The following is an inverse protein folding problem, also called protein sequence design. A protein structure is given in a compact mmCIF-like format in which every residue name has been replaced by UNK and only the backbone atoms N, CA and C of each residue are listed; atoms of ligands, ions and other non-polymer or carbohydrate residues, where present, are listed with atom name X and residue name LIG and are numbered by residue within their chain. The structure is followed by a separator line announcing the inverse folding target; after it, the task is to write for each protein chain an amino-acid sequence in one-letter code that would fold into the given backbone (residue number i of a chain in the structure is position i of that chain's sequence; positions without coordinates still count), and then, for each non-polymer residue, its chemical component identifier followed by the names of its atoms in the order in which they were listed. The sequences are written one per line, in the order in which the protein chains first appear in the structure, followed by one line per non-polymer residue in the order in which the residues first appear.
data_IF_060447929743
#
_entry.id   IF_060447929743
#
_cell.length_a   1.000
_cell.length_b   1.000
_cell.length_c   1.000
_cell.angle_alpha   90.00
_cell.angle_beta   90.00
_cell.angle_gamma   90.00
#
_symmetry.space_group_name_H-M   'P 1'
#
loop_
_entity.id
_entity.type
_entity.pdbx_description
1 polymer ?
#
# COMPACT_ATOMS: atom_id res chain seq x y z
N UNK A 1 6.26 57.95 -36.31
CA UNK A 1 7.56 56.95 -35.58
C UNK A 1 8.09 57.88 -34.63
N UNK A 2 7.92 57.97 -33.27
CA UNK A 2 8.79 58.38 -32.33
C UNK A 2 8.04 57.64 -30.67
N UNK A 3 8.10 56.46 -30.55
CA UNK A 3 8.09 55.83 -29.48
C UNK A 3 9.30 56.09 -28.21
N UNK A 4 8.17 56.93 -27.40
CA UNK A 4 9.21 57.49 -26.20
C UNK A 4 9.41 56.30 -25.15
N UNK A 5 10.68 56.41 -25.02
CA UNK A 5 11.17 55.41 -23.99
C UNK A 5 11.04 55.75 -22.39
N UNK A 6 9.92 55.22 -21.59
CA UNK A 6 10.10 55.74 -20.33
C UNK A 6 9.86 54.98 -19.08
N UNK A 7 11.33 55.00 -18.20
CA UNK A 7 11.55 53.74 -17.19
C UNK A 7 10.24 53.51 -16.03
N UNK A 8 8.90 54.05 -16.39
CA UNK A 8 8.04 53.54 -15.55
C UNK A 8 7.30 52.81 -15.72
N UNK A 9 7.46 51.67 -16.86
CA UNK A 9 6.62 51.20 -17.26
C UNK A 9 7.37 49.29 -16.45
N UNK A 10 8.35 49.69 -16.10
CA UNK A 10 9.65 48.84 -15.62
C UNK A 10 8.75 48.26 -13.96
N UNK A 11 8.71 48.89 -13.77
CA UNK A 11 8.25 49.16 -11.80
C UNK A 11 7.23 48.31 -11.69
N UNK A 12 5.82 48.91 -12.54
CA UNK A 12 4.81 48.18 -12.65
C UNK A 12 4.45 46.71 -12.59
N UNK A 13 5.25 46.27 -13.53
CA UNK A 13 5.27 44.90 -13.58
C UNK A 13 5.90 43.94 -12.50
N UNK A 14 7.01 44.80 -11.37
CA UNK A 14 7.18 43.90 -10.69
C UNK A 14 6.04 43.79 -9.20
N UNK A 15 5.37 44.82 -9.16
CA UNK A 15 4.36 44.79 -8.38
C UNK A 15 3.23 43.62 -8.66
N UNK A 16 3.00 42.86 -9.41
CA UNK A 16 2.20 41.78 -10.21
C UNK A 16 3.05 40.63 -10.04
N UNK A 17 4.19 40.61 -9.86
CA UNK A 17 5.02 39.38 -10.18
C UNK A 17 5.39 38.75 -8.41
N UNK A 18 5.08 39.71 -7.53
CA UNK A 18 4.75 38.98 -5.61
C UNK A 18 3.23 38.03 -6.13
N UNK A 19 3.89 36.68 -5.78
CA UNK A 19 2.61 35.75 -5.87
C UNK A 19 2.84 36.22 -3.64
N UNK A 20 1.39 36.42 -3.69
CA UNK A 20 1.82 36.27 -2.35
C UNK A 20 1.75 35.08 -1.40
N UNK A 21 2.82 34.76 -1.07
CA UNK A 21 3.28 33.98 -0.39
C UNK A 21 2.28 33.60 1.24
N UNK A 22 0.58 33.50 0.73
CA UNK A 22 -0.06 32.90 1.92
C UNK A 22 0.44 31.58 2.47
N UNK A 23 0.80 30.99 3.59
CA UNK A 23 1.06 30.01 3.89
C UNK A 23 0.02 29.00 3.88
N UNK A 24 -0.17 28.12 3.34
CA UNK A 24 -1.69 27.06 2.78
C UNK A 24 -1.23 26.34 4.20
N UNK A 25 -2.08 25.88 5.09
CA UNK A 25 -2.18 25.82 5.78
C UNK A 25 -2.01 23.65 5.86
N UNK A 26 -0.93 23.10 5.89
CA UNK A 26 -0.64 21.85 5.86
C UNK A 26 -1.70 20.90 6.87
N UNK A 27 -3.14 20.92 6.25
CA UNK A 27 -3.76 19.98 6.71
C UNK A 27 -2.98 18.55 7.36
N UNK A 28 -2.60 18.19 8.48
CA UNK A 28 -2.44 16.93 8.45
C UNK A 28 -3.30 16.51 8.51
N UNK A 29 -3.23 15.08 7.48
CA UNK A 29 -4.44 14.03 7.60
C UNK A 29 -4.23 12.98 8.67
N UNK A 30 -4.78 13.79 10.07
CA UNK A 30 -4.87 12.48 11.17
C UNK A 30 -5.55 11.09 10.37
N UNK A 31 -4.76 10.25 10.34
CA UNK A 31 -5.17 9.19 9.09
C UNK A 31 -6.03 8.39 9.77
N UNK A 32 -7.35 8.43 10.03
CA UNK A 32 -8.53 7.90 10.65
C UNK A 32 -8.67 6.43 10.97
N UNK A 33 -8.52 5.71 11.54
CA UNK A 33 -8.18 4.35 11.81
C UNK A 33 -9.91 3.79 11.27
N UNK A 34 -9.72 2.86 10.45
CA UNK A 34 -11.02 2.23 9.63
C UNK A 34 -11.68 1.62 11.10
N UNK A 35 -13.16 1.54 11.47
CA UNK A 35 -13.88 0.92 12.01
C UNK A 35 -14.80 -0.45 11.61
N UNK A 36 -15.11 -1.05 12.29
CA UNK A 36 -16.53 -1.67 12.47
C UNK A 36 -17.28 -2.11 13.09
N UNK A 37 -18.71 -2.71 12.76
CA UNK A 37 -19.36 -2.79 13.96
C UNK A 37 -19.49 -3.90 14.52
N UNK A 38 -19.31 -4.46 15.76
CA UNK A 38 -19.12 -5.18 16.62
C UNK A 38 -20.00 -6.00 17.97
N UNK A 39 -20.86 -6.66 18.15
CA UNK A 39 -21.39 -7.22 19.23
C UNK A 39 -20.76 -7.75 20.05
N UNK A 40 -20.69 -7.08 21.15
CA UNK A 40 -20.10 -8.21 22.39
C UNK A 40 -20.93 -9.05 22.92
N UNK A 41 -20.17 -10.20 23.06
CA UNK A 41 -20.68 -11.99 23.14
C UNK A 41 -21.29 -12.02 24.29
N UNK A 42 -20.23 -11.60 25.33
CA UNK A 42 -20.94 -11.41 26.98
C UNK A 42 -22.32 -10.24 27.54
N UNK A 43 -22.07 -8.87 26.87
CA UNK A 43 -23.05 -7.80 27.31
C UNK A 43 -24.26 -8.16 25.98
N UNK A 44 -23.74 -9.02 24.64
CA UNK A 44 -24.79 -8.37 24.00
C UNK A 44 -24.68 -6.82 23.51
N UNK A 45 -24.28 -6.04 23.64
CA UNK A 45 -24.31 -4.43 23.37
C UNK A 45 -23.47 -4.49 22.01
N UNK A 46 -23.93 -3.58 21.26
CA UNK A 46 -23.68 -2.75 20.05
C UNK A 46 -22.33 -1.96 19.99
N UNK A 47 -21.40 -2.48 19.77
CA UNK A 47 -19.97 -1.38 19.52
C UNK A 47 -19.57 -0.94 18.05
N UNK A 48 -18.18 -0.25 18.27
CA UNK A 48 -17.89 0.05 17.21
C UNK A 48 -16.36 0.02 17.21
N UNK A 49 -15.48 -0.87 16.89
CA UNK A 49 -14.07 -1.78 16.72
C UNK A 49 -13.49 -1.41 15.92
N UNK A 50 -12.16 -0.62 16.62
CA UNK A 50 -11.31 -0.27 15.54
C UNK A 50 -10.63 -1.72 14.46
N UNK A 51 -10.21 -1.37 13.43
CA UNK A 51 -10.08 -2.69 12.67
C UNK A 51 -8.34 -2.75 12.43
N UNK A 52 -7.86 -3.78 12.45
CA UNK A 52 -6.23 -4.22 12.60
C UNK A 52 -5.46 -3.66 11.37
N UNK A 53 -4.82 -3.37 11.57
CA UNK A 53 -3.62 -2.95 10.14
C UNK A 53 -2.94 -3.91 9.42
N UNK A 54 -2.91 -3.89 8.35
CA UNK A 54 -1.94 -4.73 7.78
C UNK A 54 -0.93 -5.72 7.78
N UNK A 55 -0.43 -7.24 8.05
CA UNK A 55 0.32 -7.83 8.80
C UNK A 55 -0.33 -7.95 10.49
N UNK A 56 -1.51 -7.88 10.81
CA UNK A 56 -1.71 -7.77 11.54
C UNK A 56 -3.53 -8.73 11.37
N UNK A 57 -3.95 -9.10 12.92
CA UNK A 57 -5.18 -10.13 12.61
C UNK A 57 -5.67 -9.80 13.73
N UNK A 58 -7.14 -9.71 14.39
CA UNK A 58 -7.95 -9.44 15.27
C UNK A 58 -7.69 -10.97 16.68
N UNK A 59 -6.89 -10.79 17.77
CA UNK A 59 -6.61 -11.59 18.35
C UNK A 59 -8.05 -11.76 19.95
N UNK A 60 -8.42 -10.31 20.34
CA UNK A 60 -9.35 -10.34 20.51
C UNK A 60 -10.29 -8.91 20.50
N UNK A 61 -11.42 -9.14 20.29
CA UNK A 61 -12.34 -8.26 19.70
C UNK A 61 -12.44 -6.85 20.43
N UNK A 62 -13.05 -5.36 20.71
CA UNK A 62 -13.26 -4.47 21.50
C UNK A 62 -13.92 -4.84 22.26
N UNK A 63 -13.87 -4.32 23.28
CA UNK A 63 -15.17 -4.12 24.79
C UNK A 63 -15.48 -3.27 25.04
N UNK A 64 -16.45 -2.62 25.84
CA UNK A 64 -16.69 -1.23 26.50
C UNK A 64 -15.38 -0.22 26.99
N UNK A 65 -14.82 -1.70 27.59
CA UNK A 65 -13.71 -0.89 28.77
C UNK A 65 -12.10 -1.22 27.57
N UNK A 66 -12.10 -1.64 26.81
CA UNK A 66 -10.94 -2.30 26.36
C UNK A 66 -11.07 -2.12 24.46
N UNK A 67 -9.95 -1.36 23.98
CA UNK A 67 -9.60 -1.53 22.62
C UNK A 67 -9.54 -2.86 22.01
N UNK A 68 -9.90 -3.18 20.42
CA UNK A 68 -9.20 -4.46 19.50
C UNK A 68 -8.09 -4.23 20.27
N UNK A 69 -7.75 -5.75 20.20
CA UNK A 69 -6.00 -6.00 20.32
C UNK A 69 -6.04 -6.80 18.74
N UNK A 70 -4.78 -6.44 18.14
CA UNK A 70 -4.11 -6.92 17.03
C UNK A 70 -3.28 -7.56 17.29
N UNK A 71 -3.14 -9.17 16.86
CA UNK A 71 -1.60 -9.84 16.66
C UNK A 71 -0.93 -9.78 15.38
N UNK A 72 0.14 -10.12 15.52
CA UNK A 72 1.07 -10.21 14.14
C UNK A 72 0.86 -11.31 13.49
N UNK A 73 0.65 -11.39 12.20
CA UNK A 73 0.68 -12.84 11.39
C UNK A 73 1.57 -13.57 11.44
N UNK A 74 0.72 -14.94 12.02
CA UNK A 74 1.89 -16.29 12.17
C UNK A 74 2.89 -16.07 10.72
N UNK A 75 3.92 -17.38 10.48
CA UNK A 75 4.77 -17.85 9.40
C UNK A 75 3.85 -18.05 8.22
N UNK A 76 3.72 -17.98 7.37
CA UNK A 76 3.25 -18.63 6.04
C UNK A 76 1.72 -18.10 5.83
N UNK A 77 1.32 -16.84 6.42
CA UNK A 77 0.41 -16.22 6.77
C UNK A 77 0.42 -14.59 6.40
N UNK A 78 -0.82 -13.83 5.72
CA UNK A 78 -0.84 -12.33 5.34
C UNK A 78 -2.25 -11.89 5.53
N UNK A 79 -2.17 -9.97 5.80
CA UNK A 79 -3.50 -9.44 6.10
C UNK A 79 -2.88 -7.93 5.07
N UNK A 80 -3.20 -7.73 3.96
CA UNK A 80 -3.03 -6.66 3.33
C UNK A 80 -3.32 -5.83 3.44
N UNK A 81 -4.83 -5.57 3.63
CA UNK A 81 -5.71 -4.37 4.07
C UNK A 81 -5.63 -4.26 5.77
N UNK A 82 -6.38 -3.19 6.13
CA UNK A 82 -7.00 -3.34 7.31
C UNK A 82 -8.54 -3.78 7.94
N UNK A 83 -8.42 -4.56 8.47
CA UNK A 83 -8.99 -5.90 8.30
C UNK A 83 -9.73 -6.21 9.76
N UNK A 84 -10.86 -7.15 10.13
CA UNK A 84 -11.21 -6.99 11.62
C UNK A 84 -11.58 -8.63 11.23
N UNK A 85 -10.27 -9.53 10.83
CA UNK A 85 -10.10 -11.06 10.84
C UNK A 85 -9.67 -11.47 12.03
N UNK A 86 -10.39 -12.98 12.32
CA UNK A 86 -9.99 -13.28 13.74
C UNK A 86 -8.61 -14.50 13.27
N UNK A 87 -8.20 -14.56 11.79
CA UNK A 87 -7.00 -15.49 11.45
C UNK A 87 -6.72 -15.00 10.19
N UNK A 88 -5.53 -14.76 10.31
CA UNK A 88 -4.76 -13.98 9.16
C UNK A 88 -4.66 -14.76 7.90
N UNK A 89 -4.64 -14.64 6.27
CA UNK A 89 -5.16 -15.07 5.32
C UNK A 89 -3.46 -16.20 4.75
N UNK A 90 -4.38 -17.49 4.45
CA UNK A 90 -2.90 -18.18 4.45
C UNK A 90 -1.84 -17.59 2.80
N UNK A 91 -0.71 -17.87 3.04
CA UNK A 91 0.18 -17.85 1.37
C UNK A 91 -0.09 -18.99 0.71
N UNK A 92 -1.39 -18.62 -0.42
CA UNK A 92 -2.12 -19.95 -1.00
C UNK A 92 -1.28 -19.59 -2.39
N UNK A 93 -0.59 -18.70 -2.57
CA UNK A 93 -0.17 -19.04 -4.25
C UNK A 93 1.25 -19.85 -3.88
N UNK A 94 1.61 -20.37 -5.13
CA UNK A 94 2.92 -21.23 -4.93
C UNK A 94 3.17 -21.23 -6.40
N UNK A 95 4.97 -21.25 -6.73
CA UNK A 95 4.89 -21.19 -7.73
C UNK A 95 5.32 -22.35 -8.66
N UNK A 96 5.09 -22.47 -9.45
CA UNK A 96 5.33 -23.76 -10.33
C UNK A 96 6.97 -23.88 -10.95
N UNK A 97 7.43 -24.82 -11.54
CA UNK A 97 8.46 -25.43 -12.28
C UNK A 97 8.94 -24.13 -12.94
N UNK A 98 8.11 -23.33 -13.47
CA UNK A 98 8.70 -22.24 -14.33
C UNK A 98 8.69 -20.81 -14.18
N UNK A 99 8.08 -20.64 -12.35
CA UNK A 99 7.87 -19.55 -12.19
C UNK A 99 8.84 -19.84 -10.95
N UNK A 100 9.66 -18.12 -10.45
CA UNK A 100 10.49 -17.82 -9.77
C UNK A 100 9.61 -16.52 -8.67
N UNK A 101 9.98 -17.06 -7.57
CA UNK A 101 9.06 -15.90 -6.43
C UNK A 101 9.42 -14.78 -6.89
N UNK A 102 8.97 -13.54 -7.43
CA UNK A 102 8.78 -12.50 -7.81
C UNK A 102 8.98 -11.29 -6.42
N UNK A 103 8.16 -12.24 -5.64
CA UNK A 103 8.00 -11.42 -3.90
C UNK A 103 7.51 -12.40 -3.30
N UNK A 104 8.47 -12.53 -2.07
CA UNK A 104 8.16 -13.45 -1.12
C UNK A 104 7.00 -12.98 -0.19
N UNK A 105 6.49 -14.53 0.55
CA UNK A 105 5.19 -14.32 1.43
C UNK A 105 5.56 -13.35 2.66
N UNK A 106 5.05 -12.32 3.11
CA UNK A 106 5.03 -11.58 4.14
C UNK A 106 3.91 -11.60 4.99
N UNK A 107 3.84 -10.59 6.04
CA UNK A 107 2.63 -10.78 6.96
C UNK A 107 1.72 -9.65 6.32
N UNK A 108 1.95 -8.62 5.11
CA UNK A 108 1.20 -7.63 4.46
C UNK A 108 0.81 -8.05 2.95
N UNK A 109 1.08 -9.29 2.68
CA UNK A 109 1.19 -9.70 1.22
C UNK A 109 1.31 -11.32 0.92
N UNK A 110 1.07 -11.68 -0.04
CA UNK A 110 0.96 -12.83 0.15
C UNK A 110 2.09 -13.10 -0.97
N UNK A 111 2.46 -14.42 -1.33
CA UNK A 111 3.50 -14.38 -2.69
C UNK A 111 3.18 -14.30 -3.94
N UNK A 112 4.14 -13.91 -4.53
CA UNK A 112 3.65 -13.66 -5.87
C UNK A 112 4.57 -14.18 -6.54
N UNK A 113 4.43 -14.81 -7.69
CA UNK A 113 5.30 -15.33 -8.48
C UNK A 113 5.26 -14.69 -9.93
N UNK A 114 6.65 -14.96 -10.61
CA UNK A 114 7.14 -14.66 -12.41
C UNK A 114 7.30 -15.45 -13.06
N UNK A 115 6.75 -15.10 -13.91
CA UNK A 115 7.45 -16.56 -15.21
C UNK A 115 9.13 -15.95 -15.41
N UNK A 116 9.50 -17.13 -15.50
CA UNK A 116 11.13 -17.65 -15.87
C UNK A 116 11.49 -17.16 -16.92
N UNK A 117 11.51 -16.11 -17.33
CA UNK A 117 12.03 -16.00 -18.72
C UNK A 117 13.43 -15.75 -18.91
N UNK A 118 13.74 -16.76 -20.03
CA UNK A 118 15.00 -17.37 -20.02
C UNK A 118 15.77 -16.31 -20.21
N UNK A 119 15.94 -14.26 -19.87
CA UNK A 119 16.93 -13.95 -20.45
C UNK A 119 16.44 -12.58 -19.67
N UNK A 120 15.82 -12.42 -18.03
CA UNK A 120 15.59 -11.24 -17.48
C UNK A 120 15.74 -11.30 -15.84
N UNK A 121 16.37 -12.76 -15.63
CA UNK A 121 16.50 -12.76 -13.97
C UNK A 121 17.57 -13.38 -13.75
N UNK A 122 18.51 -13.47 -13.07
CA UNK A 122 19.68 -13.92 -12.14
C UNK A 122 19.46 -14.91 -11.71
N UNK A 123 19.66 -16.30 -12.26
CA UNK A 123 19.03 -17.54 -11.04
C UNK A 123 18.04 -18.31 -11.82
N UNK A 124 17.20 -18.26 -12.93
CA UNK A 124 16.88 -19.66 -14.23
C UNK A 124 18.38 -20.54 -14.62
N UNK A 125 17.20 -21.29 -14.35
CA UNK A 125 17.97 -22.76 -14.88
C UNK A 125 17.68 -22.66 -16.75
N UNK A 126 18.95 -22.26 -17.56
CA UNK A 126 19.26 -22.80 -18.58
C UNK A 126 19.23 -21.42 -19.58
N UNK A 127 20.04 -20.32 -19.15
CA UNK A 127 21.04 -19.50 -19.71
C UNK A 127 21.69 -19.67 -20.98
N UNK A 128 21.27 -19.86 -22.01
CA UNK A 128 21.36 -19.87 -23.22
C UNK A 128 21.85 -18.88 -24.29
N UNK A 129 21.98 -17.12 -23.78
CA UNK A 129 22.29 -16.50 -24.52
C UNK A 129 21.94 -15.93 -25.95
N UNK A 130 20.45 -16.72 -26.35
CA UNK A 130 19.73 -16.28 -27.35
C UNK A 130 18.51 -15.79 -26.99
N UNK A 131 18.13 -14.43 -27.32
CA UNK A 131 17.19 -13.67 -27.37
C UNK A 131 16.19 -14.35 -28.30
N UNK A 132 14.96 -14.60 -27.31
CA UNK A 132 13.38 -14.99 -28.34
C UNK A 132 12.47 -14.06 -27.53
N UNK A 133 11.75 -13.77 -28.28
CA UNK A 133 10.33 -12.93 -27.88
C UNK A 133 9.56 -13.25 -27.37
N UNK A 134 9.12 -12.46 -25.99
CA UNK A 134 8.88 -12.06 -24.89
C UNK A 134 7.10 -12.40 -24.97
N UNK A 135 6.33 -13.00 -25.75
CA UNK A 135 5.21 -13.19 -25.50
C UNK A 135 3.92 -13.72 -25.55
N UNK A 136 4.64 -15.01 -25.30
CA UNK A 136 3.65 -16.84 -25.72
C UNK A 136 4.25 -17.74 -24.83
N UNK A 137 5.06 -17.72 -24.26
CA UNK A 137 5.70 -18.54 -23.24
C UNK A 137 5.22 -18.84 -21.79
N UNK A 138 4.06 -18.93 -21.15
CA UNK A 138 3.39 -19.66 -20.25
C UNK A 138 2.61 -20.51 -20.02
N UNK A 139 2.83 -20.89 -21.29
CA UNK A 139 1.68 -22.59 -22.06
C UNK A 139 2.79 -22.90 -22.53
#
# INVERSE_FOLDING_TARGET
MRALEGPGLSLLCLVLALPALLPVPAVRGVAETPTYPWRDAETGERLVCAQCPPGTFVQRPCRRDSPTTCGPCPPRHYTQFWNYLERCRYCNVLCGEREEEARACHATHNRACGCCRRCAWPGCPGWSGASVSASSLCT
#
